data_IF_875570728668
#
_entry.id   IF_875570728668
#
_cell.length_a   1.000
_cell.length_b   1.000
_cell.length_c   1.000
_cell.angle_alpha   90.00
_cell.angle_beta   90.00
_cell.angle_gamma   90.00
#
_symmetry.space_group_name_H-M   'P 1'
#
loop_
_entity.id
_entity.type
_entity.pdbx_description
1 polymer ?
#
# COMPACT_ATOMS: atom_id res chain seq x y z
N UNK A 1 15.70 0.19 5.30
CA UNK A 1 14.72 -1.20 5.43
C UNK A 1 15.84 -2.53 6.19
N UNK A 2 15.06 -3.39 6.56
CA UNK A 2 16.14 -4.55 7.31
C UNK A 2 16.04 -5.27 6.28
N UNK A 3 17.29 -5.89 5.98
CA UNK A 3 18.09 -6.76 4.57
C UNK A 3 17.41 -8.08 4.74
N UNK A 4 16.77 -8.74 5.45
CA UNK A 4 16.55 -10.05 5.67
C UNK A 4 14.82 -10.29 5.52
N UNK A 5 14.58 -8.77 4.76
CA UNK A 5 13.02 -9.09 4.33
C UNK A 5 12.72 -8.50 3.02
N UNK A 6 11.91 -8.88 2.27
CA UNK A 6 11.57 -8.44 0.72
C UNK A 6 10.30 -8.13 0.54
N UNK A 7 9.37 -7.87 1.52
CA UNK A 7 8.15 -6.95 1.51
C UNK A 7 7.77 -6.35 2.76
N UNK A 8 6.51 -5.57 3.03
CA UNK A 8 6.09 -4.60 3.99
C UNK A 8 4.60 -4.64 3.42
N UNK A 9 3.52 -4.69 4.21
CA UNK A 9 2.43 -4.50 4.12
C UNK A 9 2.24 -3.55 5.03
N UNK A 10 1.34 -1.88 3.95
CA UNK A 10 1.30 -1.27 4.37
C UNK A 10 -0.64 -0.76 4.81
N UNK A 11 -1.12 -0.40 5.75
CA UNK A 11 -2.44 -0.80 5.84
C UNK A 11 -2.89 1.00 6.13
N UNK A 12 -2.58 1.92 6.95
CA UNK A 12 -3.01 2.82 7.65
C UNK A 12 -2.29 4.10 6.69
N UNK A 13 -2.76 4.81 6.27
CA UNK A 13 -2.12 6.34 5.83
C UNK A 13 -1.72 7.15 7.65
N UNK A 14 -1.04 7.83 7.69
CA UNK A 14 -0.39 8.38 8.34
C UNK A 14 -1.15 9.87 8.90
N UNK A 15 -2.06 10.57 9.60
CA UNK A 15 -1.96 11.86 9.75
C UNK A 15 -1.34 13.25 8.98
N UNK A 16 -0.12 12.69 8.89
CA UNK A 16 1.10 13.45 8.21
C UNK A 16 1.65 12.93 7.17
N UNK A 17 1.66 13.69 5.91
CA UNK A 17 2.75 12.89 4.76
C UNK A 17 4.35 13.07 5.24
N UNK A 18 4.65 13.73 6.31
CA UNK A 18 5.98 13.87 6.68
C UNK A 18 6.38 12.48 7.76
N UNK A 19 5.33 11.82 8.20
CA UNK A 19 5.12 10.58 9.22
C UNK A 19 5.24 9.34 8.71
N UNK A 20 6.12 8.52 9.29
CA UNK A 20 6.46 6.95 8.78
C UNK A 20 5.26 6.09 8.37
N UNK A 21 4.70 5.54 7.64
CA UNK A 21 3.94 4.53 7.36
C UNK A 21 3.77 3.44 7.99
N UNK A 22 2.80 3.21 9.30
CA UNK A 22 2.48 1.87 9.69
C UNK A 22 2.66 0.87 8.91
N UNK A 23 4.04 -0.21 9.07
CA UNK A 23 4.58 -1.27 8.24
C UNK A 23 4.72 -2.56 9.05
N UNK A 24 4.13 -3.56 8.30
CA UNK A 24 4.21 -4.86 9.01
C UNK A 24 5.13 -5.83 7.76
N UNK A 25 6.13 -6.27 8.32
CA UNK A 25 7.28 -6.85 7.25
C UNK A 25 6.43 -7.95 7.19
N UNK A 26 6.94 -8.45 5.89
CA UNK A 26 6.22 -9.99 5.77
C UNK A 26 7.27 -10.42 5.20
N UNK A 27 7.33 -12.13 5.53
CA UNK A 27 8.75 -12.50 4.92
C UNK A 27 8.10 -13.91 3.80
N UNK A 28 6.95 -13.97 3.28
CA UNK A 28 5.92 -14.57 2.77
C UNK A 28 4.76 -14.40 2.55
N UNK A 29 4.40 -13.77 1.19
CA UNK A 29 3.15 -13.42 1.25
C UNK A 29 2.60 -14.18 0.01
N UNK A 30 1.45 -14.89 0.24
CA UNK A 30 0.35 -15.97 -0.43
C UNK A 30 -0.37 -15.11 -1.90
N UNK A 31 0.27 -15.34 -2.68
CA UNK A 31 -0.82 -14.29 -3.98
C UNK A 31 -2.33 -14.35 -3.57
N UNK A 32 -3.02 -13.60 -3.63
CA UNK A 32 -4.05 -13.49 -3.68
C UNK A 32 -4.77 -13.04 -2.25
N UNK A 33 -4.11 -12.50 -1.21
CA UNK A 33 -4.59 -12.45 0.10
C UNK A 33 -4.38 -10.99 0.54
N UNK A 34 -4.41 -10.46 0.30
CA UNK A 34 -3.99 -8.83 0.33
C UNK A 34 -4.94 -7.98 0.82
N UNK A 35 -5.39 -7.84 1.95
CA UNK A 35 -6.23 -7.29 2.60
C UNK A 35 -7.51 -6.23 2.08
N UNK A 36 -8.31 -5.73 1.83
CA UNK A 36 -8.76 -4.61 0.80
C UNK A 36 -7.87 -3.36 1.80
N UNK A 37 -7.94 -2.87 0.73
CA UNK A 37 -6.95 -1.39 1.33
C UNK A 37 -5.87 -1.50 2.03
N UNK A 38 -4.91 -2.19 1.62
CA UNK A 38 -3.34 -2.51 1.99
C UNK A 38 -3.14 -2.27 0.81
N UNK A 39 -1.96 -1.84 0.70
CA UNK A 39 -0.51 -1.98 -0.15
C UNK A 39 0.45 -2.56 0.35
N UNK A 40 1.22 -3.94 -0.42
CA UNK A 40 2.52 -4.62 -0.19
C UNK A 40 2.99 -3.57 -1.25
N UNK A 41 4.33 -3.84 -0.72
CA UNK A 41 5.56 -2.64 -1.08
C UNK A 41 6.42 -4.35 -1.15
N UNK A 42 6.95 -4.55 -2.25
CA UNK A 42 7.65 -5.65 -2.25
C UNK A 42 8.98 -4.91 -3.22
N UNK A 43 10.09 -5.59 -2.74
CA UNK A 43 11.25 -5.47 -3.83
C UNK A 43 12.31 -6.44 -3.61
N UNK A 44 13.09 -6.89 -4.45
CA UNK A 44 13.80 -7.70 -4.83
C UNK A 44 15.55 -6.59 -5.73
N UNK A 45 16.16 -7.40 -5.63
CA UNK A 45 17.77 -7.03 -6.81
C UNK A 45 17.06 -7.09 -7.92
N UNK A 46 17.68 -5.99 -8.33
CA UNK A 46 17.52 -5.92 -9.81
C UNK A 46 18.99 -5.82 -10.56
N UNK A 47 18.49 -5.02 -11.97
CA UNK A 47 20.27 -5.49 -12.67
C UNK A 47 21.15 -4.46 -11.83
N UNK A 48 22.24 -5.29 -11.50
CA UNK A 48 23.30 -4.39 -10.99
C UNK A 48 23.02 -3.68 -9.30
N UNK A 49 23.55 -2.45 -8.95
CA UNK A 49 23.34 -2.62 -7.53
C UNK A 49 22.19 -1.75 -6.81
N UNK A 50 21.00 -1.66 -7.86
CA UNK A 50 19.72 -1.30 -8.48
C UNK A 50 18.29 -2.83 -7.50
N UNK A 51 17.81 -1.79 -6.78
CA UNK A 51 16.22 -2.70 -6.00
C UNK A 51 15.00 -2.34 -7.22
N UNK A 52 14.77 -3.18 -7.56
CA UNK A 52 13.38 -3.34 -8.39
C UNK A 52 12.09 -3.30 -7.15
N UNK A 53 11.06 -2.13 -6.87
CA UNK A 53 10.69 -1.78 -6.19
C UNK A 53 9.12 -1.86 -6.86
N UNK A 54 8.24 -2.76 -6.47
CA UNK A 54 6.71 -3.00 -6.66
C UNK A 54 5.79 -2.86 -5.47
N UNK A 55 4.79 -2.14 -5.64
CA UNK A 55 3.33 -1.66 -4.67
C UNK A 55 2.36 -2.33 -5.48
N UNK A 56 1.32 -3.10 -4.50
CA UNK A 56 0.02 -3.85 -4.63
C UNK A 56 -0.79 -3.43 -3.88
N UNK A 57 -2.17 -3.50 -4.45
CA UNK A 57 -3.06 -3.03 -4.21
C UNK A 57 -4.43 -3.79 -3.17
N UNK A 58 -4.09 -4.34 -2.47
CA UNK A 58 -5.31 -5.17 -2.06
C UNK A 58 -6.89 -4.29 -2.52
N UNK A 59 -7.63 -5.24 -3.47
CA UNK A 59 -8.91 -4.37 -3.47
C UNK A 59 -10.15 -5.76 -3.41
N UNK A 60 -11.32 -5.26 -3.23
CA UNK A 60 -12.58 -6.43 -2.70
C UNK A 60 -12.14 -7.63 -3.20
N UNK A 61 -11.63 -7.98 -4.73
CA UNK A 61 -12.04 -8.99 -5.22
C UNK A 61 -10.91 -9.31 -6.12
N UNK A 62 -9.51 -8.94 -6.04
CA UNK A 62 -8.35 -8.98 -6.60
C UNK A 62 -7.15 -8.15 -5.84
N UNK A 63 -6.27 -8.44 -6.54
CA UNK A 63 -4.81 -7.57 -6.38
C UNK A 63 -4.44 -6.95 -7.39
N UNK A 64 -3.95 -5.48 -7.38
CA UNK A 64 -3.96 -4.78 -8.68
C UNK A 64 -2.11 -3.94 -7.88
N UNK A 65 -1.55 -4.26 -9.61
CA UNK A 65 -0.18 -3.30 -9.51
C UNK A 65 -0.78 -2.46 -9.69
N UNK A 66 -0.28 -1.45 -8.50
CA UNK A 66 -0.03 0.13 -8.38
C UNK A 66 0.74 0.99 -8.65
N UNK A 67 2.39 0.27 -8.49
CA UNK A 67 3.23 0.96 -9.09
C UNK A 67 4.49 -0.03 -9.29
N UNK A 68 5.41 -0.05 -10.48
CA UNK A 68 6.95 -0.33 -10.10
C UNK A 68 7.87 0.56 -10.50
N UNK A 69 8.95 0.75 -9.77
CA UNK A 69 10.33 1.43 -10.15
C UNK A 69 10.80 0.41 -9.91
N UNK A 70 11.81 0.38 -11.31
CA UNK A 70 13.04 -0.63 -11.32
C UNK A 70 14.10 0.37 -11.43
N UNK A 71 14.82 -0.48 -10.50
CA UNK A 71 16.35 0.09 -10.55
C UNK A 71 16.83 1.03 -9.74
N UNK A 72 16.27 1.38 -8.75
CA UNK A 72 15.86 2.00 -7.53
C UNK A 72 17.68 1.95 -6.56
N UNK A 73 18.01 3.27 -6.26
CA UNK A 73 19.56 2.83 -5.58
C UNK A 73 19.68 3.56 -4.16
N UNK A 74 20.07 3.09 -3.46
CA UNK A 74 20.57 4.13 -2.10
C UNK A 74 18.93 3.71 -0.72
N UNK A 75 18.39 5.43 -0.45
CA UNK A 75 17.42 4.98 0.02
C UNK A 75 16.22 5.55 -0.71
N UNK A 76 15.45 4.68 -1.52
CA UNK A 76 14.21 5.28 -2.15
C UNK A 76 13.11 4.91 -1.56
N UNK A 77 13.08 5.42 -0.51
CA UNK A 77 11.74 5.91 0.81
C UNK A 77 11.02 7.15 0.00
N UNK A 78 12.33 8.03 -0.26
CA UNK A 78 11.34 9.24 -0.69
C UNK A 78 10.46 9.50 -2.32
N UNK A 79 11.06 8.52 -2.69
CA UNK A 79 10.08 7.95 -4.15
C UNK A 79 9.26 7.17 -4.25
N UNK A 80 9.26 6.24 -3.44
CA UNK A 80 7.99 5.11 -2.88
C UNK A 80 6.69 5.80 -1.91
N UNK A 81 7.53 6.87 -1.33
CA UNK A 81 6.31 7.41 -0.16
C UNK A 81 5.21 7.84 -0.57
N UNK A 82 5.14 9.16 -1.90
CA UNK A 82 3.98 10.03 -2.12
C UNK A 82 3.16 9.09 -2.60
N UNK A 83 3.41 8.01 -3.26
CA UNK A 83 2.69 7.00 -4.85
C UNK A 83 1.48 6.32 -3.04
N UNK A 84 2.56 5.61 -2.45
CA UNK A 84 1.91 5.17 -1.32
C UNK A 84 1.18 5.68 -0.41
N UNK A 85 1.42 6.98 -0.12
CA UNK A 85 0.61 7.54 0.89
C UNK A 85 -0.63 8.69 0.57
N UNK A 86 -0.52 8.44 -0.74
CA UNK A 86 -1.88 9.22 -1.74
C UNK A 86 -2.88 7.89 -1.91
N UNK A 87 -2.39 6.71 -1.66
CA UNK A 87 -3.28 5.85 -2.43
C UNK A 87 -3.78 5.21 -0.88
N UNK A 88 -2.98 5.20 -0.43
CA UNK A 88 -3.79 5.11 1.36
C UNK A 88 -4.65 6.09 1.80
N UNK A 89 -4.01 6.97 1.68
CA UNK A 89 -5.41 8.48 2.02
C UNK A 89 -6.65 8.36 0.81
N UNK A 90 -6.05 8.16 -0.18
CA UNK A 90 -7.46 8.13 -1.02
C UNK A 90 -8.34 6.88 -0.85
N UNK A 91 -8.18 5.73 -0.42
CA UNK A 91 -8.70 4.97 -0.18
C UNK A 91 -9.79 4.79 1.19
N UNK A 92 -8.66 5.40 2.54
CA UNK A 92 -9.65 5.81 3.70
C UNK A 92 -10.69 6.74 3.22
N UNK A 93 -10.27 7.89 2.64
CA UNK A 93 -11.42 8.50 2.38
C UNK A 93 -12.76 7.91 1.60
N UNK A 94 -12.72 7.48 0.15
CA UNK A 94 -13.65 6.16 0.00
C UNK A 94 -14.52 5.28 0.70
N UNK A 95 -13.69 4.99 1.93
CA UNK A 95 -14.26 3.67 3.20
C UNK A 95 -15.24 4.68 3.63
N UNK A 96 -14.66 5.95 4.01
CA UNK A 96 -15.37 6.71 4.52
C UNK A 96 -17.09 7.14 3.92
N UNK A 97 -16.33 7.51 2.83
CA UNK A 97 -17.47 8.26 2.20
C UNK A 97 -18.79 7.01 1.88
N UNK A 98 -18.32 5.93 1.54
CA UNK A 98 -18.63 4.43 1.36
C UNK A 98 -20.04 4.18 2.91
N UNK A 99 -19.29 4.46 3.86
CA UNK A 99 -20.24 4.18 5.00
C UNK A 99 -20.70 5.26 5.24
N UNK A 100 -20.25 6.32 4.61
CA UNK A 100 -21.92 7.49 5.13
C UNK A 100 -22.79 6.96 4.47
N UNK A 101 -22.50 6.92 3.04
CA UNK A 101 -23.55 6.32 2.09
C UNK A 101 -24.27 5.36 2.41
N UNK A 102 -23.74 4.42 3.09
CA UNK A 102 -24.52 3.30 3.19
C UNK A 102 -25.97 3.64 4.79
N UNK A 103 -25.24 4.54 5.32
CA UNK A 103 -25.83 4.94 6.78
C UNK A 103 -26.76 5.68 6.30
N UNK A 104 -26.87 6.84 5.00
CA UNK A 104 -27.74 7.68 4.45
C UNK A 104 -29.05 6.74 3.90
N UNK A 105 -28.28 5.80 2.74
CA UNK A 105 -29.59 4.41 2.74
C UNK A 105 -30.42 3.86 3.57
N UNK A 106 -29.25 3.63 4.62
CA UNK A 106 -30.07 2.76 5.63
C UNK A 106 -31.22 3.73 6.65
N UNK A 107 -31.20 5.01 6.94
CA UNK A 107 -31.85 6.04 7.19
C UNK A 107 -33.00 6.59 6.33
N UNK A 108 -33.04 6.30 4.85
CA UNK A 108 -34.03 6.53 3.91
C UNK A 108 -34.87 5.45 3.89
N UNK A 109 -34.40 4.26 4.25
CA UNK A 109 -35.20 3.36 4.04
C UNK A 109 -36.34 2.97 5.40
N UNK A 110 -36.27 3.98 6.77
CA UNK A 110 -36.84 3.84 7.66
C UNK A 110 -38.32 4.37 7.54
#
# INVERSE_FOLDING_TARGET
MPRSVRGALLRRVPPHPAQPIHTVWISNVKPGQLPRGSVLLSWKPGLGDGMDVSAHLGLTSAEVLLANWPGLHGDWTPVVHPTVYEVLGLHAALSVATDALRLANHLATR
#
